data_IF_660367191722
#
_entry.id   IF_660367191722
#
_cell.length_a   1.000
_cell.length_b   1.000
_cell.length_c   1.000
_cell.angle_alpha   90.00
_cell.angle_beta   90.00
_cell.angle_gamma   90.00
#
_symmetry.space_group_name_H-M   'P 1'
#
loop_
_entity.id
_entity.type
_entity.pdbx_description
1 polymer ?
#
# COMPACT_ATOMS: atom_id res chain seq x y z
N UNK A 1 20.83 0.12 2.37
CA UNK A 1 20.60 0.92 3.63
C UNK A 1 20.31 1.89 2.69
N UNK A 2 20.72 2.51 1.57
CA UNK A 2 20.67 3.98 1.15
C UNK A 2 19.92 3.90 -0.22
N UNK A 3 18.67 2.90 -0.04
CA UNK A 3 17.67 3.31 -1.35
C UNK A 3 16.86 4.87 -1.38
N UNK A 4 17.28 5.61 -2.16
CA UNK A 4 16.12 6.57 -2.55
C UNK A 4 14.77 6.89 -2.36
N UNK A 5 13.65 7.08 -2.10
CA UNK A 5 12.38 6.98 -1.85
C UNK A 5 11.90 8.38 -2.70
N UNK A 6 12.40 8.55 -3.54
CA UNK A 6 12.48 9.50 -4.60
C UNK A 6 12.52 8.95 -6.38
N UNK A 7 13.13 7.68 -6.32
CA UNK A 7 13.54 7.41 -7.86
C UNK A 7 12.23 7.30 -8.81
N UNK A 8 12.15 8.25 -9.31
CA UNK A 8 10.97 8.32 -11.14
C UNK A 8 11.08 6.92 -11.86
N UNK A 9 12.06 6.28 -11.97
CA UNK A 9 11.57 4.82 -12.24
C UNK A 9 10.90 4.32 -11.88
N UNK A 10 10.95 4.29 -10.49
CA UNK A 10 10.06 3.40 -9.69
C UNK A 10 8.84 3.59 -9.85
N UNK A 11 7.95 4.68 -9.31
CA UNK A 11 7.03 4.97 -9.78
C UNK A 11 6.58 5.24 -11.14
N UNK A 12 7.61 5.20 -12.06
CA UNK A 12 6.88 4.96 -13.50
C UNK A 12 6.38 3.05 -13.40
N UNK A 13 7.19 2.39 -13.04
CA UNK A 13 6.93 1.17 -13.01
C UNK A 13 5.46 0.38 -11.98
N UNK A 14 5.52 1.13 -10.92
CA UNK A 14 4.48 1.13 -9.91
C UNK A 14 2.91 1.63 -10.95
N UNK A 15 3.23 3.11 -11.51
CA UNK A 15 2.39 3.36 -12.44
C UNK A 15 1.55 2.75 -13.55
N UNK A 16 2.50 1.92 -14.29
CA UNK A 16 2.31 0.79 -14.94
C UNK A 16 1.62 0.23 -14.92
N UNK A 17 1.75 -0.74 -13.41
CA UNK A 17 0.77 -1.93 -12.78
C UNK A 17 1.59 -2.96 -13.21
N UNK A 18 2.87 -2.60 -13.38
CA UNK A 18 4.06 -4.25 -13.64
C UNK A 18 3.99 -4.40 -12.07
N UNK A 19 3.28 -4.82 -11.34
CA UNK A 19 3.61 -4.86 -9.77
C UNK A 19 3.82 -6.39 -9.27
N UNK A 20 3.55 -7.16 -10.29
CA UNK A 20 3.74 -8.54 -9.79
C UNK A 20 4.50 -9.10 -9.58
N UNK A 21 4.95 -9.98 -8.43
CA UNK A 21 6.09 -9.83 -7.24
C UNK A 21 6.66 -9.34 -6.30
N UNK A 22 5.88 -8.01 -5.86
CA UNK A 22 6.36 -6.58 -5.37
C UNK A 22 5.40 -6.52 -4.38
N UNK A 23 5.81 -6.76 -2.77
CA UNK A 23 5.33 -6.69 -1.90
C UNK A 23 4.42 -6.01 -1.66
N UNK A 24 2.71 -6.56 -0.77
CA UNK A 24 1.47 -6.14 -1.42
C UNK A 24 0.88 -5.46 -2.25
N UNK A 25 1.53 -5.48 -3.39
CA UNK A 25 0.88 -4.79 -4.87
C UNK A 25 1.05 -5.47 -5.95
N UNK A 26 1.03 -6.80 -5.32
CA UNK A 26 1.11 -7.82 -6.77
C UNK A 26 -0.79 -8.30 -7.12
N UNK A 27 -1.76 -7.99 -6.06
CA UNK A 27 -3.05 -8.49 -6.82
C UNK A 27 -3.92 -7.83 -7.85
N UNK A 28 -4.55 -8.35 -8.11
CA UNK A 28 -5.19 -7.79 -9.86
C UNK A 28 -5.84 -6.49 -9.53
N UNK A 29 -6.56 -6.70 -8.47
CA UNK A 29 -7.36 -5.36 -7.83
C UNK A 29 -6.77 -4.38 -7.27
N UNK A 30 -5.20 -4.65 -6.86
CA UNK A 30 -4.21 -3.60 -6.29
C UNK A 30 -3.84 -2.89 -7.53
N UNK A 31 -2.95 -3.84 -8.67
CA UNK A 31 -2.71 -3.49 -9.70
C UNK A 31 -3.68 -2.13 -10.62
N UNK A 32 -5.36 -2.50 -10.45
CA UNK A 32 -6.29 -1.69 -11.20
C UNK A 32 -6.26 -0.44 -10.35
N UNK A 33 -5.93 -0.40 -8.86
CA UNK A 33 -6.06 0.66 -8.25
C UNK A 33 -4.79 1.70 -8.39
N UNK A 34 -3.58 0.52 -8.17
CA UNK A 34 -2.05 1.72 -8.61
C UNK A 34 -2.47 2.54 -9.94
N UNK A 35 -2.96 1.52 -10.72
CA UNK A 35 -2.70 2.13 -12.30
C UNK A 35 -3.96 3.61 -12.14
N UNK A 36 -5.10 3.30 -11.80
CA UNK A 36 -5.93 4.51 -11.27
C UNK A 36 -5.18 5.80 -10.04
N UNK A 37 -4.57 5.47 -9.20
CA UNK A 37 -3.89 6.78 -8.34
C UNK A 37 -2.88 7.12 -9.60
N UNK A 38 -2.15 6.15 -10.43
CA UNK A 38 -0.38 6.57 -10.45
C UNK A 38 0.09 7.30 -8.98
N UNK A 39 0.80 6.05 -8.55
CA UNK A 39 1.73 6.97 -6.86
C UNK A 39 2.78 7.64 -8.42
N UNK A 40 3.28 8.76 -7.34
CA UNK A 40 4.17 9.62 -7.47
C UNK A 40 5.25 10.00 -6.24
N UNK A 41 4.86 9.88 -5.51
CA UNK A 41 5.88 9.67 -3.84
C UNK A 41 5.54 8.75 -3.69
N UNK A 42 6.25 8.87 -2.10
CA UNK A 42 5.92 7.57 -1.11
C UNK A 42 4.66 7.71 -0.26
N UNK A 43 4.30 8.62 0.08
CA UNK A 43 3.23 8.87 0.58
C UNK A 43 2.05 8.34 -0.32
N UNK A 44 1.70 8.56 -1.75
CA UNK A 44 0.71 7.41 -2.25
C UNK A 44 0.85 6.02 -2.43
N UNK A 45 1.92 5.40 -1.92
CA UNK A 45 2.44 3.64 -1.32
C UNK A 45 1.63 4.05 -0.57
N UNK A 46 1.77 4.55 0.78
CA UNK A 46 1.36 4.38 2.37
C UNK A 46 0.06 4.51 2.24
N UNK A 47 -0.44 5.40 1.12
CA UNK A 47 -2.33 5.96 1.07
C UNK A 47 -2.75 4.62 0.41
N UNK A 48 -2.00 3.74 -0.58
CA UNK A 48 -2.24 2.91 -1.45
C UNK A 48 -2.74 1.32 -0.21
N UNK A 49 -1.78 1.03 0.39
CA UNK A 49 -1.67 0.33 1.61
C UNK A 49 -2.41 0.50 2.36
N UNK A 50 -3.36 1.87 2.95
CA UNK A 50 -4.26 2.16 3.57
C UNK A 50 -5.54 1.54 2.93
N UNK A 51 -5.52 2.08 1.86
CA UNK A 51 -7.32 2.18 1.32
C UNK A 51 -7.55 1.04 0.44
N UNK A 52 -6.76 0.11 -0.13
CA UNK A 52 -7.11 -1.28 -0.62
C UNK A 52 -7.63 -2.40 0.60
N UNK A 53 -8.18 -1.91 0.66
CA UNK A 53 -9.56 -2.89 2.04
C UNK A 53 -10.77 -2.57 1.65
N UNK A 54 -11.97 -3.78 1.86
CA UNK A 54 -13.08 -3.54 1.12
C UNK A 54 -14.07 -2.64 1.54
N UNK A 55 -13.66 -2.14 2.98
CA UNK A 55 -14.43 -1.09 3.72
C UNK A 55 -13.93 0.46 3.12
N UNK A 56 -12.51 0.55 2.88
CA UNK A 56 -12.58 2.35 1.94
C UNK A 56 -12.51 1.88 0.53
N UNK A 57 -12.57 0.67 -0.59
CA UNK A 57 -13.09 0.53 -1.66
C UNK A 57 -14.81 0.86 -1.68
N UNK A 58 -15.54 0.22 -0.58
CA UNK A 58 -16.44 0.32 -0.74
C UNK A 58 -17.50 1.53 -0.34
N UNK A 59 -17.32 2.04 0.63
CA UNK A 59 -17.34 3.41 1.03
C UNK A 59 -17.18 4.51 -0.16
N UNK A 60 -16.21 4.18 -0.90
CA UNK A 60 -16.35 5.56 -2.08
C UNK A 60 -14.97 6.49 -1.73
N UNK A 61 -14.18 6.03 -0.68
CA UNK A 61 -13.13 6.95 0.02
C UNK A 61 -11.55 6.80 -0.89
N UNK A 62 -11.55 5.40 -1.70
CA UNK A 62 -10.20 5.05 -2.43
C UNK A 62 -10.79 6.11 -3.59
N UNK A 63 -11.92 6.39 -4.01
CA UNK A 63 -12.06 6.91 -5.90
C UNK A 63 -12.22 8.45 -5.05
N UNK A 64 -12.42 8.93 -4.10
CA UNK A 64 -12.71 10.45 -3.72
C UNK A 64 -11.14 10.70 -3.32
N UNK A 65 -10.20 9.97 -2.73
CA UNK A 65 -8.61 10.06 -3.01
C UNK A 65 -7.74 10.43 -3.92
N UNK A 66 -8.50 9.31 -5.40
CA UNK A 66 -8.03 8.99 -6.35
C UNK A 66 -8.08 10.14 -7.36
N UNK A 67 -9.27 10.79 -7.40
CA UNK A 67 -10.11 11.87 -8.19
C UNK A 67 -9.28 13.06 -7.41
N UNK A 68 -9.40 13.27 -6.30
CA UNK A 68 -8.71 14.65 -6.04
C UNK A 68 -7.39 14.67 -6.68
N UNK A 69 -6.38 13.61 -5.83
CA UNK A 69 -5.50 13.51 -6.42
C UNK A 69 -4.72 13.57 -8.13
N UNK A 70 -5.45 13.08 -8.66
CA UNK A 70 -5.22 13.08 -10.02
C UNK A 70 -5.83 14.50 -10.45
N UNK A 71 -6.43 15.80 -10.20
CA UNK A 71 -7.28 16.81 -9.99
C UNK A 71 -8.72 16.97 -10.37
N UNK A 72 -9.37 15.19 -10.73
CA UNK A 72 -10.78 15.25 -11.21
C UNK A 72 -11.58 15.93 -10.39
N UNK A 73 -11.27 15.93 -9.56
CA UNK A 73 -12.45 16.87 -8.30
C UNK A 73 -11.24 17.48 -7.61
N UNK A 74 -12.42 18.68 -7.41
CA UNK A 74 -11.58 19.45 -5.95
C UNK A 74 -11.28 19.35 -5.18
N UNK A 75 -9.99 19.65 -4.32
CA UNK A 75 -9.82 19.53 -2.55
C UNK A 75 -11.02 20.15 -1.65
N UNK A 76 -11.53 19.42 -0.77
CA UNK A 76 -12.48 20.18 -0.37
C UNK A 76 -11.62 20.34 1.05
N UNK A 77 -11.99 20.99 2.28
CA UNK A 77 -11.69 20.99 3.61
C UNK A 77 -13.28 21.36 4.11
N UNK A 78 -13.63 20.74 5.20
CA UNK A 78 -14.80 21.14 5.95
C UNK A 78 -14.46 22.01 6.73
N UNK A 79 -13.37 22.07 7.41
CA UNK A 79 -12.94 23.71 7.97
C UNK A 79 -11.76 24.21 7.32
N UNK A 80 -11.43 25.34 7.79
CA UNK A 80 -9.83 25.26 7.47
C UNK A 80 -8.80 24.96 7.93
N UNK A 81 -9.24 24.93 9.02
CA UNK A 81 -7.78 23.96 10.16
C UNK A 81 -7.64 22.95 9.64
N UNK A 82 -8.39 21.80 9.13
CA UNK A 82 -8.38 20.37 8.79
C UNK A 82 -7.14 20.82 7.45
N UNK A 83 -6.90 21.51 6.60
CA UNK A 83 -6.06 22.15 5.57
C UNK A 83 -4.98 21.18 6.22
N UNK A 84 -4.54 21.75 7.15
CA UNK A 84 -2.61 21.16 7.72
C UNK A 84 -3.04 19.83 7.88
N UNK A 85 -4.38 19.09 8.81
CA UNK A 85 -3.86 17.72 8.92
C UNK A 85 -4.53 16.70 7.55
N UNK A 86 -5.33 17.17 6.71
CA UNK A 86 -5.46 16.28 5.71
C UNK A 86 -4.74 17.02 4.14
N UNK A 87 -3.58 17.67 3.88
CA UNK A 87 -3.28 18.22 3.02
C UNK A 87 -2.68 17.16 2.44
N UNK A 88 -1.97 16.10 2.66
CA UNK A 88 -1.16 14.87 2.22
C UNK A 88 -2.18 13.71 1.98
N UNK A 89 -3.72 13.48 2.26
CA UNK A 89 -4.43 12.77 1.69
C UNK A 89 -5.96 13.48 0.73
N UNK A 90 -5.40 14.65 0.24
CA UNK A 90 -6.33 15.38 -0.48
C UNK A 90 -7.50 15.82 0.28
N UNK A 91 -7.44 15.75 1.72
CA UNK A 91 -8.46 16.51 2.00
C UNK A 91 -9.76 15.12 2.46
N UNK A 92 -8.96 13.91 2.29
CA UNK A 92 -9.93 12.72 3.23
C UNK A 92 -9.25 11.92 4.20
N UNK A 93 -9.58 11.56 5.40
CA UNK A 93 -9.45 10.44 6.13
C UNK A 93 -8.85 9.92 5.95
N UNK A 94 -7.54 9.25 5.85
CA UNK A 94 -6.96 8.28 5.63
C UNK A 94 -6.56 7.19 6.89
N UNK A 95 -6.18 8.09 7.74
CA UNK A 95 -5.49 7.93 9.07
C UNK A 95 -5.88 7.91 10.10
N UNK A 96 -5.67 7.04 11.11
CA UNK A 96 -6.29 7.13 12.58
C UNK A 96 -5.90 8.76 13.32
N UNK A 97 -4.62 8.63 12.94
CA UNK A 97 -3.74 9.87 13.30
C UNK A 97 -4.13 10.86 12.96
N UNK A 98 -4.95 11.38 12.10
CA UNK A 98 -5.36 12.55 10.80
C UNK A 98 -6.63 12.47 12.40
N UNK A 99 -7.30 11.81 12.86
CA UNK A 99 -8.59 11.87 13.45
C UNK A 99 -8.22 12.38 14.59
N UNK A 100 -7.33 11.37 15.13
CA UNK A 100 -6.25 12.52 16.48
C UNK A 100 -6.08 13.79 16.26
N UNK A 101 -5.29 14.19 15.33
CA UNK A 101 -4.50 15.64 15.09
C UNK A 101 -6.08 16.53 14.94
N UNK A 102 -7.04 15.79 14.21
CA UNK A 102 -8.51 16.73 14.04
C UNK A 102 -9.12 17.15 15.00
N UNK A 103 -9.10 16.48 16.24
CA UNK A 103 -9.84 16.40 17.20
C UNK A 103 -8.73 17.57 18.00
N UNK A 104 -7.60 17.67 17.79
CA UNK A 104 -6.92 18.89 18.49
C UNK A 104 -7.22 19.72 17.92
N UNK A 105 -6.81 19.76 16.59
CA UNK A 105 -6.84 21.50 16.12
C UNK A 105 -8.38 21.76 16.04
N UNK A 106 -9.56 21.18 16.00
CA UNK A 106 -10.82 21.84 16.70
C UNK A 106 -11.01 21.76 17.54
N UNK A 107 -11.11 20.92 18.31
CA UNK A 107 -11.73 20.75 19.69
C UNK A 107 -10.79 20.92 20.67
N UNK A 108 -9.85 21.25 20.40
CA UNK A 108 -8.31 21.70 21.27
C UNK A 108 -8.48 20.26 22.88
N UNK A 109 -8.58 19.09 21.56
CA UNK A 109 -8.26 17.62 22.85
C UNK A 109 -6.93 17.63 23.23
N UNK A 110 -6.29 17.37 24.32
CA UNK A 110 -5.09 16.80 24.94
C UNK A 110 -5.03 15.43 23.61
N UNK A 111 -3.64 15.13 23.40
CA UNK A 111 -2.96 13.96 23.23
C UNK A 111 -3.89 12.35 23.80
N UNK A 112 -4.14 12.53 24.97
CA UNK A 112 -4.73 11.56 25.31
C UNK A 112 -6.07 11.50 25.38
N UNK A 113 -6.76 12.57 24.83
CA UNK A 113 -8.36 12.67 24.65
C UNK A 113 -8.08 12.32 23.39
N UNK A 114 -7.40 12.45 22.41
CA UNK A 114 -7.31 12.24 21.01
C UNK A 114 -7.28 10.56 21.07
N UNK A 115 -6.26 9.93 21.57
CA UNK A 115 -6.33 8.36 21.35
C UNK A 115 -7.44 7.93 22.62
N UNK A 116 -8.23 8.33 23.05
CA UNK A 116 -9.86 7.90 23.92
C UNK A 116 -10.34 7.89 22.67
N UNK A 117 -10.71 9.01 22.02
CA UNK A 117 -11.36 8.79 21.02
C UNK A 117 -10.96 7.86 19.79
N UNK A 118 -10.17 7.87 19.51
CA UNK A 118 -9.71 6.91 18.34
C UNK A 118 -9.77 5.79 18.79
N UNK A 119 -9.65 5.36 20.19
CA UNK A 119 -10.00 3.70 20.74
C UNK A 119 -11.36 3.71 20.51
N UNK A 120 -12.12 5.05 21.20
CA UNK A 120 -13.74 4.50 21.06
C UNK A 120 -14.23 4.49 19.61
N UNK A 121 -13.98 4.71 18.62
CA UNK A 121 -14.12 4.52 17.02
C UNK A 121 -13.68 3.26 16.77
N UNK A 122 -12.76 2.39 17.10
CA UNK A 122 -12.44 1.48 16.98
C UNK A 122 -13.27 0.13 17.74
N UNK A 123 -13.60 0.17 19.24
CA UNK A 123 -14.65 -0.44 19.71
C UNK A 123 -16.06 -0.39 19.32
N UNK A 124 -16.49 1.14 18.37
CA UNK A 124 -17.81 1.76 17.32
C UNK A 124 -19.04 0.40 18.66
N UNK A 125 -18.97 1.37 20.08
CA UNK A 125 -19.82 1.39 20.80
C UNK A 125 -20.77 2.48 20.70
N UNK A 126 -22.04 2.65 20.38
CA UNK A 126 -22.72 3.75 20.61
C UNK A 126 -22.66 4.58 21.30
N UNK A 127 -23.38 4.13 22.53
CA UNK A 127 -22.95 5.44 23.81
C UNK A 127 -21.65 5.81 23.76
N UNK A 128 -20.61 5.29 23.52
CA UNK A 128 -19.00 6.01 23.67
C UNK A 128 -19.13 7.17 22.83
N UNK A 129 -19.76 6.65 21.48
CA UNK A 129 -19.61 7.44 20.86
C UNK A 129 -20.07 9.17 20.37
N UNK A 130 -21.29 8.66 20.85
CA UNK A 130 -22.74 10.19 21.34
C UNK A 130 -22.15 10.94 22.93
N UNK A 131 -21.41 10.46 23.45
CA UNK A 131 -20.71 11.13 24.63
C UNK A 131 -18.97 11.61 24.15
N UNK A 132 -18.35 10.77 23.11
CA UNK A 132 -17.33 11.86 22.45
C UNK A 132 -17.96 12.82 21.58
N UNK A 133 -19.21 12.73 20.71
CA UNK A 133 -19.33 13.92 20.13
C UNK A 133 -20.09 15.15 20.83
N UNK A 134 -20.21 14.67 21.99
CA UNK A 134 -20.90 16.11 22.86
C UNK A 134 -19.58 16.86 23.14
N UNK A 135 -18.92 15.90 23.43
CA UNK A 135 -17.11 16.81 24.24
C UNK A 135 -16.42 17.30 22.88
N UNK A 136 -16.69 16.35 21.63
CA UNK A 136 -15.97 17.58 20.54
C UNK A 136 -16.55 18.38 20.12
N UNK A 137 -18.06 18.41 20.31
CA UNK A 137 -18.69 19.79 19.43
C UNK A 137 -18.50 20.75 20.73
N UNK A 138 -18.76 20.60 22.06
CA UNK A 138 -18.69 21.75 22.80
C UNK A 138 -16.93 22.01 22.69
N UNK A 139 -16.17 21.59 22.87
CA UNK A 139 -14.37 21.87 22.01
C UNK A 139 -14.30 22.50 21.08
N UNK A 140 -15.33 21.88 20.53
CA UNK A 140 -15.29 23.07 18.71
C UNK A 140 -15.85 24.41 18.69
N UNK A 141 -16.84 24.32 19.74
CA UNK A 141 -17.73 25.82 19.61
C UNK A 141 -17.15 26.58 20.89
N UNK A 142 -16.01 26.29 21.93
CA UNK A 142 -15.07 27.12 22.56
C UNK A 142 -13.80 27.44 21.47
N UNK A 143 -13.96 26.70 20.75
CA UNK A 143 -12.54 27.37 19.25
C UNK A 143 -13.32 27.97 18.19
N UNK A 144 -14.84 28.79 18.67
CA UNK A 144 -15.40 29.37 17.64
C UNK A 144 -15.70 28.62 16.35
N UNK A 145 -15.81 27.27 16.20
CA UNK A 145 -16.57 26.60 15.16
C UNK A 145 -18.08 26.35 15.51
N UNK A 146 -19.08 26.95 14.74
CA UNK A 146 -20.29 26.76 15.43
C UNK A 146 -20.80 25.16 15.13
N UNK A 147 -21.98 24.80 16.21
CA UNK A 147 -22.10 23.46 16.77
C UNK A 147 -22.37 23.03 15.22
N UNK A 148 -23.76 23.33 14.57
CA UNK A 148 -23.70 22.62 13.00
C UNK A 148 -22.36 22.15 12.22
N UNK A 149 -21.49 23.01 12.31
CA UNK A 149 -20.76 22.38 11.51
C UNK A 149 -19.68 21.51 12.40
N UNK A 150 -19.91 21.61 13.61
CA UNK A 150 -18.80 20.89 14.64
C UNK A 150 -19.65 19.35 14.74
N UNK A 151 -20.90 19.29 14.72
CA UNK A 151 -21.50 18.01 14.22
C UNK A 151 -21.56 17.24 12.89
N UNK A 152 -21.24 18.26 11.50
CA UNK A 152 -20.85 17.09 10.31
C UNK A 152 -19.56 17.00 10.38
N UNK A 153 -18.77 17.62 11.04
CA UNK A 153 -17.61 17.29 11.21
C UNK A 153 -17.43 15.91 11.88
N UNK A 154 -18.14 16.04 12.71
CA UNK A 154 -18.27 14.66 13.62
C UNK A 154 -18.95 13.34 13.07
N UNK A 155 -19.61 14.12 12.06
CA UNK A 155 -20.33 12.65 12.00
C UNK A 155 -19.74 11.57 10.28
N UNK A 156 -18.63 13.10 9.90
CA UNK A 156 -17.49 12.63 9.05
C UNK A 156 -16.75 11.41 9.82
N UNK A 157 -16.21 11.96 10.98
CA UNK A 157 -15.34 11.20 11.21
C UNK A 157 -15.70 10.06 12.15
N UNK A 158 -16.99 10.26 12.82
CA UNK A 158 -17.64 8.58 12.96
C UNK A 158 -17.56 7.70 11.88
N UNK A 159 -17.84 8.17 10.38
CA UNK A 159 -18.47 7.33 9.33
C UNK A 159 -16.78 6.84 9.09
N UNK A 160 -15.90 7.65 8.73
CA UNK A 160 -14.60 7.08 8.54
C UNK A 160 -13.80 5.97 10.34
N UNK A 161 -14.40 6.01 10.78
CA UNK A 161 -13.86 5.86 12.20
C UNK A 161 -14.27 4.17 12.31
N UNK A 162 -14.59 3.20 11.29
CA UNK A 162 -15.16 1.95 10.91
C UNK A 162 -14.06 1.62 10.13
N UNK A 163 -13.12 2.41 9.54
CA UNK A 163 -11.98 2.64 7.79
C UNK A 163 -10.63 2.84 8.37
N UNK A 164 -10.66 3.66 9.38
CA UNK A 164 -9.15 4.36 9.66
C UNK A 164 -8.23 3.49 9.98
N UNK A 165 -6.76 3.49 9.57
CA UNK A 165 -5.68 2.86 8.83
C UNK A 165 -4.55 3.53 9.98
N UNK A 166 -3.26 2.45 10.73
CA UNK A 166 -2.60 3.12 11.21
C UNK A 166 -1.47 3.43 10.67
N UNK A 167 -1.16 4.61 10.91
CA UNK A 167 -0.17 5.63 9.16
C UNK A 167 1.37 4.71 9.47
N UNK A 168 1.69 4.73 10.81
CA UNK A 168 3.35 3.71 11.07
C UNK A 168 3.15 2.64 10.32
N UNK A 169 2.02 1.79 10.61
CA UNK A 169 2.08 0.29 10.00
C UNK A 169 2.03 0.10 8.45
N UNK A 170 1.14 1.31 8.03
CA UNK A 170 0.91 1.65 6.64
C UNK A 170 2.06 1.73 5.72
N UNK A 171 3.32 3.09 6.90
CA UNK A 171 4.02 3.14 5.89
C UNK A 171 5.35 2.20 5.85
N UNK A 172 5.65 1.44 7.08
CA UNK A 172 6.25 0.16 7.15
C UNK A 172 6.64 -0.77 6.10
N UNK A 173 4.67 -0.97 5.71
CA UNK A 173 4.81 -2.15 4.80
C UNK A 173 4.73 -1.49 2.93
N UNK A 174 4.90 0.06 3.26
CA UNK A 174 5.09 0.91 2.12
C UNK A 174 6.40 0.58 1.87
N UNK A 175 7.44 0.72 2.90
CA UNK A 175 8.94 0.97 2.42
C UNK A 175 9.35 -0.40 2.30
N UNK A 176 8.45 -1.74 2.27
CA UNK A 176 9.15 -2.60 2.07
C UNK A 176 8.47 -2.81 0.61
N UNK A 177 7.58 -2.70 0.21
CA UNK A 177 6.56 -2.48 -1.42
C UNK A 177 7.20 -1.84 -1.92
N UNK A 178 8.16 -0.37 -1.68
CA UNK A 178 9.02 0.54 -2.54
C UNK A 178 10.24 -0.75 -2.72
N UNK A 179 10.83 -0.66 -1.50
CA UNK A 179 12.20 -1.33 -1.77
C UNK A 179 11.95 -2.98 -2.77
N UNK A 180 11.20 -3.59 -2.72
CA UNK A 180 10.83 -4.55 -3.81
C UNK A 180 10.76 -4.08 -5.27
N UNK A 181 9.73 -3.04 -5.11
CA UNK A 181 9.70 -2.54 -6.42
C UNK A 181 10.94 -1.80 -6.79
N UNK A 182 11.73 -0.97 -6.29
CA UNK A 182 13.30 -0.29 -6.71
C UNK A 182 14.28 -2.09 -7.12
N UNK A 183 14.12 -2.75 -6.46
CA UNK A 183 14.84 -4.19 -6.80
C UNK A 183 13.92 -4.38 -8.43
N UNK A 184 12.99 -4.45 -8.48
CA UNK A 184 12.63 -5.21 -9.73
C UNK A 184 12.46 -4.08 -11.03
N UNK A 185 12.86 -2.87 -10.10
CA UNK A 185 12.70 -2.04 -11.69
C UNK A 185 14.42 -1.93 -12.18
N UNK A 186 15.47 -2.18 -11.24
CA UNK A 186 16.84 -1.47 -11.99
C UNK A 186 17.01 -3.10 -11.80
N UNK A 187 17.01 -4.14 -10.64
CA UNK A 187 17.48 -5.33 -11.45
C UNK A 187 16.53 -6.94 -12.01
N UNK A 188 15.47 -6.12 -12.95
CA UNK A 188 14.45 -7.49 -12.68
C UNK A 188 14.84 -9.05 -13.35
N UNK A 189 15.72 -9.10 -13.59
CA UNK A 189 15.83 -10.49 -13.83
C UNK A 189 16.40 -11.26 -12.88
N UNK A 190 17.57 -10.61 -11.68
CA UNK A 190 17.85 -10.96 -10.18
C UNK A 190 16.44 -10.90 -9.81
N UNK A 191 15.31 -9.89 -9.49
CA UNK A 191 14.16 -10.14 -8.74
C UNK A 191 13.23 -11.20 -9.02
N UNK A 192 13.16 -11.39 -10.24
CA UNK A 192 12.11 -11.98 -10.93
C UNK A 192 13.03 -13.43 -10.87
N UNK A 193 14.18 -13.85 -10.73
CA UNK A 193 15.27 -15.62 -10.54
C UNK A 193 14.67 -15.39 -9.09
N UNK A 194 15.09 -14.97 -8.09
CA UNK A 194 14.64 -14.89 -7.02
C UNK A 194 13.09 -14.88 -6.39
N UNK A 195 12.46 -14.01 -6.78
CA UNK A 195 11.10 -14.97 -6.26
C UNK A 195 10.43 -16.33 -7.10
N UNK A 196 11.24 -16.95 -8.07
CA UNK A 196 10.88 -17.71 -8.74
C UNK A 196 11.58 -18.78 -7.99
N UNK A 197 12.78 -18.77 -7.38
CA UNK A 197 13.22 -19.76 -6.85
C UNK A 197 12.33 -19.49 -5.57
N UNK A 198 11.50 -18.78 -4.88
CA UNK A 198 11.19 -18.78 -3.30
C UNK A 198 10.34 -19.43 -3.34
N UNK A 199 9.65 -19.40 -5.03
CA UNK A 199 8.03 -20.50 -5.14
C UNK A 199 8.68 -21.36 -5.90
N UNK A 200 9.21 -21.82 -5.99
CA UNK A 200 10.11 -23.18 -6.94
C UNK A 200 8.77 -24.40 -6.76
N UNK A 201 8.84 -24.39 -5.79
CA UNK A 201 7.97 -25.93 -4.72
C UNK A 201 6.65 -25.65 -5.25
N UNK A 202 6.03 -24.61 -6.34
CA UNK A 202 4.53 -24.48 -6.23
C UNK A 202 4.34 -24.08 -7.53
N UNK A 203 4.45 -25.28 -8.48
CA UNK A 203 4.00 -25.09 -9.80
C UNK A 203 3.15 -24.15 -10.30
N UNK A 204 1.92 -24.15 -9.49
CA UNK A 204 0.85 -23.30 -10.07
C UNK A 204 1.10 -21.88 -9.58
N UNK A 205 2.31 -21.46 -9.33
CA UNK A 205 2.59 -20.41 -8.54
C UNK A 205 3.49 -19.66 -9.77
N UNK A 206 4.60 -20.52 -10.42
CA UNK A 206 5.96 -19.93 -11.50
C UNK A 206 5.03 -19.48 -12.38
N UNK A 207 3.77 -20.33 -13.39
CA UNK A 207 3.75 -19.65 -14.40
C UNK A 207 3.61 -18.17 -14.38
N UNK A 208 2.45 -17.00 -13.24
CA UNK A 208 2.29 -15.96 -13.32
C UNK A 208 3.77 -14.97 -13.27
N UNK A 209 4.95 -15.46 -12.59
CA UNK A 209 6.20 -14.95 -12.91
C UNK A 209 6.64 -15.03 -13.98
N UNK A 210 6.98 -16.05 -14.57
CA UNK A 210 7.06 -16.40 -15.94
C UNK A 210 6.63 -15.42 -16.86
N UNK A 211 5.32 -15.38 -17.16
CA UNK A 211 4.51 -14.29 -17.61
C UNK A 211 5.15 -12.79 -17.76
N UNK A 212 5.49 -12.88 -16.35
CA UNK A 212 6.20 -11.31 -16.17
C UNK A 212 7.67 -11.64 -17.11
N UNK A 213 8.22 -12.19 -17.07
CA UNK A 213 9.79 -12.21 -17.25
C UNK A 213 9.23 -11.28 -18.88
N UNK A 214 8.32 -11.87 -19.95
CA UNK A 214 7.75 -11.19 -20.87
C UNK A 214 7.33 -9.85 -20.84
N UNK A 215 6.87 -9.70 -19.69
CA UNK A 215 6.14 -7.83 -19.01
C UNK A 215 7.13 -6.93 -19.07
N UNK A 216 8.58 -7.22 -18.89
CA UNK A 216 9.80 -6.72 -18.06
C UNK A 216 10.92 -6.93 -19.16
N UNK A 217 10.55 -7.70 -19.86
CA UNK A 217 12.01 -7.71 -21.44
C UNK A 217 12.75 -8.92 -20.72
N UNK A 218 12.41 -9.38 -19.79
CA UNK A 218 14.00 -10.03 -18.87
C UNK A 218 13.50 -11.77 -19.82
N UNK A 219 14.75 -12.38 -20.05
CA UNK A 219 14.62 -13.29 -21.27
C UNK A 219 15.13 -14.77 -20.14
N UNK A 220 14.09 -15.47 -20.18
CA UNK A 220 14.22 -17.15 -19.41
C UNK A 220 14.85 -18.01 -20.18
N UNK A 221 15.17 -19.31 -19.88
CA UNK A 221 15.57 -20.10 -20.85
C UNK A 221 15.24 -21.36 -20.31
N UNK A 222 15.37 -22.08 -21.52
CA UNK A 222 14.52 -23.31 -20.72
C UNK A 222 15.81 -24.33 -20.21
N UNK A 223 15.35 -25.38 -19.34
CA UNK A 223 16.49 -25.93 -18.50
C UNK A 223 17.18 -26.93 -19.00
N UNK A 224 18.26 -27.03 -18.95
CA UNK A 224 19.63 -27.19 -19.45
C UNK A 224 20.16 -27.76 -18.33
N UNK A 225 20.98 -29.31 -18.37
CA UNK A 225 21.95 -30.24 -17.48
C UNK A 225 22.73 -29.76 -17.30
N UNK A 226 23.61 -28.98 -18.29
CA UNK A 226 24.82 -28.73 -18.36
C UNK A 226 25.42 -26.81 -17.71
N UNK A 227 23.83 -26.55 -17.78
CA UNK A 227 24.36 -25.28 -17.11
C UNK A 227 23.06 -24.32 -16.02
N UNK A 228 21.85 -25.31 -15.76
CA UNK A 228 20.97 -25.00 -15.06
C UNK A 228 21.65 -25.34 -13.60
N UNK A 229 21.17 -24.67 -12.36
CA UNK A 229 21.46 -25.07 -11.48
C UNK A 229 19.71 -25.42 -10.34
N UNK A 230 20.27 -25.89 -9.06
CA UNK A 230 19.13 -26.30 -8.45
C UNK A 230 17.88 -25.21 -8.29
N UNK A 231 18.23 -23.85 -8.38
CA UNK A 231 17.31 -22.61 -8.37
C UNK A 231 17.90 -21.87 -9.42
N UNK A 232 16.65 -21.25 -10.13
CA UNK A 232 16.79 -19.84 -11.05
C UNK A 232 17.97 -19.10 -10.17
N UNK A 233 18.44 -19.12 -11.45
CA UNK A 233 20.32 -18.12 -11.49
C UNK A 233 19.84 -17.35 -12.55
N UNK A 234 21.01 -15.75 -12.83
CA UNK A 234 21.17 -15.12 -13.55
C UNK A 234 22.14 -15.11 -14.16
N UNK A 235 22.54 -15.54 -15.76
CA UNK A 235 23.76 -15.53 -15.76
C UNK A 235 24.78 -14.77 -16.41
N UNK A 236 25.61 -14.17 -16.89
CA UNK A 236 26.51 -13.39 -17.06
C UNK A 236 26.16 -12.10 -18.51
N UNK A 237 25.13 -12.72 -19.19
CA UNK A 237 24.26 -12.12 -20.55
C UNK A 237 22.71 -11.74 -19.66
N UNK A 238 22.50 -11.51 -17.84
CA UNK A 238 21.40 -10.97 -17.80
C UNK A 238 20.11 -12.09 -17.93
N UNK A 239 20.19 -12.95 -18.17
CA UNK A 239 18.90 -13.98 -18.50
C UNK A 239 18.85 -15.16 -17.28
N UNK A 240 17.69 -15.41 -17.21
CA UNK A 240 17.52 -16.16 -16.42
C UNK A 240 17.31 -17.64 -16.68
N UNK A 241 18.54 -18.02 -15.55
CA UNK A 241 18.39 -19.84 -15.90
C UNK A 241 17.32 -20.51 -15.25
N UNK A 242 16.77 -21.74 -15.89
CA UNK A 242 15.49 -21.94 -14.97
C UNK A 242 16.40 -23.48 -14.10
N UNK A 243 15.28 -23.03 -12.67
CA UNK A 243 16.36 -23.81 -11.35
C UNK A 243 15.53 -25.58 -12.16
N UNK A 244 16.58 -26.27 -11.92
CA UNK A 244 16.20 -27.64 -12.04
C UNK A 244 15.27 -28.31 -11.36
N UNK A 245 15.24 -28.23 -9.76
CA UNK A 245 14.42 -28.78 -8.94
C UNK A 245 13.18 -27.69 -8.79
N UNK A 246 12.67 -26.28 -9.61
CA UNK A 246 11.01 -26.59 -10.04
C UNK A 246 10.95 -27.22 -11.76
N UNK A 247 11.23 -28.27 -11.83
CA UNK A 247 10.93 -29.39 -12.88
C UNK A 247 9.57 -30.56 -12.30
N UNK A 248 8.69 -30.56 -13.07
CA UNK A 248 7.41 -31.43 -12.25
C UNK A 248 8.51 -32.83 -12.57
N UNK A 249 8.35 -33.19 -11.03
CA UNK A 249 8.34 -34.73 -10.59
C UNK A 249 9.94 -35.23 -10.91
N UNK A 250 11.05 -33.86 -10.62
CA UNK A 250 12.00 -34.25 -10.25
C UNK A 250 12.58 -33.76 -8.77
N UNK A 251 12.89 -35.09 -8.17
CA UNK A 251 13.19 -34.86 -6.79
C UNK A 251 14.70 -33.47 -6.45
N UNK A 252 14.15 -33.08 -5.51
CA UNK A 252 15.16 -31.85 -5.02
C UNK A 252 16.68 -32.72 -4.71
N UNK A 253 16.90 -33.85 -4.30
CA UNK A 253 17.87 -34.38 -3.78
C UNK A 253 18.76 -34.77 -4.78
N UNK A 254 17.93 -35.24 -6.12
CA UNK A 254 18.30 -35.85 -7.14
C UNK A 254 19.01 -34.21 -8.17
N UNK A 255 18.74 -33.28 -7.94
CA UNK A 255 18.81 -32.12 -8.91
C UNK A 255 20.43 -32.06 -7.44
N UNK A 256 20.24 -31.58 -6.39
CA UNK A 256 21.19 -31.42 -5.60
C UNK A 256 22.58 -32.12 -6.16
N UNK A 257 22.34 -33.48 -6.53
CA UNK A 257 23.73 -34.77 -7.00
C UNK A 257 23.50 -34.38 -8.24
N UNK A 258 22.88 -34.10 -9.21
CA UNK A 258 23.89 -33.46 -10.33
C UNK A 258 24.40 -32.14 -10.47
N UNK A 259 24.05 -31.47 -9.57
CA UNK A 259 24.63 -29.66 -9.51
C UNK A 259 25.90 -29.66 -8.92
N UNK A 260 26.13 -30.78 -8.22
CA UNK A 260 27.58 -31.06 -7.85
C UNK A 260 28.75 -31.94 -8.48
#
# INVERSE_FOLDING_TARGET
>A
DNISNEDSKVFSLLSSGKTKGIFQLESSGMMDLIKRMKPENFSDITALVALYRPGPLNSGMADDYINRKNGRESIAYQHPALKKVLNETYGVFVYQEQVMEAAQVLAAYSLGDADNLRRAMGKKKADVMEAEKSVFVDGCENNSIGKKKANEIFDNIEKFAGYGFNKSHSAAYALIAYQTAFLKTHYPSHFIASVLSSEQDKTDKLEPHVKDCAVMDVTILAPNINSSQSTFMVNEKDQIEYGLAALKDVGKKFVEEVCE
#
